data_IF_451330753156
#
_entry.id   IF_451330753156
#
_cell.length_a   1.000
_cell.length_b   1.000
_cell.length_c   1.000
_cell.angle_alpha   90.00
_cell.angle_beta   90.00
_cell.angle_gamma   90.00
#
_symmetry.space_group_name_H-M   'P 1'
#
loop_
_entity.id
_entity.type
_entity.pdbx_description
1 polymer ?
#
# COMPACT_ATOMS: atom_id res chain seq x y z
N UNK A 1 -8.62 15.12 -3.48
CA UNK A 1 -7.51 15.83 -3.74
C UNK A 1 -7.41 16.20 -2.14
N UNK A 2 -8.34 16.61 -1.30
CA UNK A 2 -7.97 16.92 0.35
C UNK A 2 -7.54 16.53 1.40
N UNK A 3 -7.71 14.46 0.94
CA UNK A 3 -6.92 13.74 2.03
C UNK A 3 -5.27 13.34 1.60
N UNK A 4 -5.34 13.91 0.76
CA UNK A 4 -3.67 14.10 -0.35
C UNK A 4 -2.87 14.59 0.17
N UNK A 5 -3.70 15.61 0.61
CA UNK A 5 -2.93 17.49 0.86
C UNK A 5 -1.50 17.09 2.12
N UNK A 6 -2.32 16.52 3.26
CA UNK A 6 -1.22 16.08 4.36
C UNK A 6 -0.27 15.14 4.10
N UNK A 7 -0.25 14.29 2.90
CA UNK A 7 0.90 13.72 2.44
C UNK A 7 1.73 14.49 1.61
N UNK A 8 1.29 15.20 0.99
CA UNK A 8 2.21 16.45 0.10
C UNK A 8 2.98 17.42 0.75
N UNK A 9 2.39 17.37 2.11
CA UNK A 9 3.64 18.89 3.22
C UNK A 9 4.36 17.85 3.88
N UNK A 10 4.38 16.18 3.91
CA UNK A 10 5.60 15.52 4.88
C UNK A 10 6.20 14.38 3.78
N UNK A 11 5.96 14.35 2.83
CA UNK A 11 6.61 13.87 1.66
C UNK A 11 7.51 14.22 0.97
N UNK A 12 8.95 13.93 0.73
CA UNK A 12 10.17 14.64 0.16
C UNK A 12 10.20 14.50 -1.02
N UNK A 13 9.72 12.89 -1.49
CA UNK A 13 9.96 12.70 -2.80
C UNK A 13 9.29 11.48 -3.26
N UNK A 14 8.53 12.16 -3.86
CA UNK A 14 7.43 11.24 -4.66
C UNK A 14 7.78 10.27 -6.17
N UNK A 15 7.57 9.13 -6.69
CA UNK A 15 8.14 8.77 -7.98
C UNK A 15 7.15 7.62 -8.22
N UNK A 16 6.75 7.71 -9.21
CA UNK A 16 6.02 6.38 -9.59
C UNK A 16 7.15 5.47 -10.73
N UNK A 17 7.22 4.21 -10.49
CA UNK A 17 8.27 3.17 -11.28
C UNK A 17 7.55 2.28 -12.41
N UNK A 18 5.51 2.26 -12.00
CA UNK A 18 5.06 1.57 -13.00
C UNK A 18 5.21 0.04 -12.63
N UNK A 19 5.70 -0.56 -11.68
CA UNK A 19 5.56 -2.00 -11.07
C UNK A 19 5.41 -1.79 -9.69
N UNK A 20 3.93 -2.90 -9.45
CA UNK A 20 4.10 -2.63 -7.99
C UNK A 20 4.85 -4.18 -7.57
N UNK A 21 4.82 -4.77 -8.11
CA UNK A 21 5.85 -5.87 -6.95
C UNK A 21 7.48 -5.23 -6.89
N UNK A 22 8.03 -4.31 -7.99
CA UNK A 22 9.16 -3.32 -7.61
C UNK A 22 9.31 -2.67 -6.56
N UNK A 23 8.29 -1.71 -6.48
CA UNK A 23 7.75 -0.89 -5.55
C UNK A 23 7.77 -1.25 -4.37
N UNK A 24 6.93 -2.41 -4.11
CA UNK A 24 7.11 -3.28 -2.49
C UNK A 24 8.09 -3.69 -2.29
N UNK A 25 9.12 -4.43 -2.93
CA UNK A 25 10.50 -4.28 -2.76
C UNK A 25 11.62 -3.68 -2.61
N UNK A 26 11.24 -2.33 -3.13
CA UNK A 26 12.11 -1.15 -2.17
C UNK A 26 11.64 -0.47 -0.89
N UNK A 27 10.16 -0.81 -0.84
CA UNK A 27 9.99 -0.31 0.58
C UNK A 27 10.56 -2.06 1.80
N UNK A 28 10.40 -3.24 1.28
CA UNK A 28 11.32 -4.35 1.73
C UNK A 28 12.31 -3.90 2.18
N UNK A 29 13.42 -3.50 1.23
CA UNK A 29 14.98 -2.89 0.95
C UNK A 29 15.61 -1.68 2.02
N UNK A 30 14.29 -1.27 2.29
CA UNK A 30 14.05 0.25 3.19
C UNK A 30 14.62 1.45 2.22
N UNK A 31 14.51 1.45 0.89
CA UNK A 31 15.01 2.50 -0.01
C UNK A 31 13.88 3.08 -0.20
N UNK A 32 12.27 2.75 0.05
CA UNK A 32 10.70 3.50 0.14
C UNK A 32 10.22 3.14 1.27
N UNK A 33 9.76 4.62 1.52
CA UNK A 33 8.89 4.51 2.93
C UNK A 33 7.49 3.93 2.61
N UNK A 34 6.62 4.20 1.72
CA UNK A 34 5.44 3.78 1.86
C UNK A 34 5.20 3.97 -0.17
N UNK A 35 4.06 3.10 -0.41
CA UNK A 35 3.51 3.23 -1.69
C UNK A 35 2.15 2.92 -1.61
N UNK A 36 1.21 4.39 -2.16
CA UNK A 36 0.12 4.36 -1.68
C UNK A 36 -0.61 3.62 -3.16
N UNK A 37 -1.65 2.90 -3.66
CA UNK A 37 -2.24 2.36 -4.43
C UNK A 37 -3.68 2.70 -4.37
N UNK A 38 -3.77 3.69 -5.27
CA UNK A 38 -5.48 3.94 -5.00
C UNK A 38 -5.73 3.54 -6.24
N UNK A 39 -5.68 2.63 -6.97
CA UNK A 39 -6.30 1.91 -8.30
C UNK A 39 -6.83 0.59 -7.79
N UNK A 40 -8.22 0.41 -8.16
CA UNK A 40 -9.17 -0.22 -7.90
C UNK A 40 -8.61 -1.67 -9.24
N UNK A 41 -7.80 -1.28 -10.26
CA UNK A 41 -7.52 -1.93 -11.24
C UNK A 41 -6.48 -3.16 -11.02
N UNK A 42 -5.40 -2.72 -9.84
CA UNK A 42 -4.10 -3.28 -9.61
C UNK A 42 -4.82 -4.67 -9.48
N UNK A 43 -3.87 -6.09 -10.11
CA UNK A 43 -4.14 -7.11 -9.75
C UNK A 43 -3.21 -7.86 -8.99
N UNK A 44 -3.89 -8.67 -7.83
CA UNK A 44 -2.85 -9.52 -6.96
C UNK A 44 -2.01 -10.03 -7.64
N UNK A 45 -1.58 -11.23 -8.59
CA UNK A 45 -0.71 -11.36 -8.93
C UNK A 45 0.70 -10.55 -9.47
N UNK A 46 0.03 -9.09 -9.90
CA UNK A 46 1.21 -8.17 -10.21
C UNK A 46 1.57 -7.74 -8.70
N UNK A 47 1.29 -7.71 -7.36
CA UNK A 47 1.80 -7.74 -6.35
C UNK A 47 2.44 -8.32 -5.68
N UNK A 48 1.54 -9.98 -5.71
CA UNK A 48 2.00 -11.22 -4.40
C UNK A 48 3.20 -11.39 -4.52
N UNK A 49 3.99 -11.18 -5.10
CA UNK A 49 5.93 -11.43 -4.91
C UNK A 49 6.04 -10.45 -3.85
N UNK A 50 6.39 -9.35 -4.08
CA UNK A 50 6.32 -8.49 -3.10
C UNK A 50 6.10 -8.36 -2.13
N UNK A 51 4.36 -8.39 -1.98
CA UNK A 51 3.49 -8.57 -0.35
C UNK A 51 4.39 -9.68 0.11
N UNK A 52 4.89 -10.77 -0.13
CA UNK A 52 5.50 -11.80 0.58
C UNK A 52 6.85 -11.63 1.25
N UNK A 53 7.54 -11.26 -0.11
CA UNK A 53 8.58 -9.98 0.39
C UNK A 53 8.87 -9.09 1.40
N UNK A 54 7.91 -8.11 1.55
CA UNK A 54 7.52 -7.16 2.31
C UNK A 54 7.57 -7.71 3.91
N UNK A 55 6.60 -8.78 3.77
CA UNK A 55 5.76 -9.31 4.91
C UNK A 55 7.44 -9.97 5.90
N UNK A 56 8.02 -10.20 5.40
CA UNK A 56 8.91 -11.36 5.75
C UNK A 56 10.16 -10.21 5.96
N UNK A 57 10.19 -8.49 5.54
CA UNK A 57 11.07 -7.93 5.68
C UNK A 57 10.39 -6.90 7.04
N UNK A 58 9.08 -7.33 7.74
CA UNK A 58 8.19 -7.03 8.51
C UNK A 58 7.78 -5.56 7.84
N UNK A 59 7.44 -5.06 6.95
CA UNK A 59 6.86 -4.18 6.19
C UNK A 59 5.20 -4.78 6.51
N UNK A 60 4.45 -3.38 5.98
CA UNK A 60 2.77 -3.39 6.27
C UNK A 60 2.43 -3.63 4.99
N UNK A 61 1.17 -3.84 5.01
CA UNK A 61 0.15 -3.62 4.02
C UNK A 61 -0.86 -4.11 4.39
N UNK A 62 -2.42 -3.25 3.60
CA UNK A 62 -3.33 -3.16 4.61
C UNK A 62 -4.22 -2.60 2.75
N UNK A 63 -5.46 -2.87 2.96
CA UNK A 63 -6.66 -1.92 2.16
C UNK A 63 -6.82 -0.87 2.37
N UNK A 64 -7.96 -0.08 1.67
CA UNK A 64 -7.77 1.42 1.99
C UNK A 64 -9.37 1.86 3.60
N UNK A 65 -9.54 0.85 3.71
CA UNK A 65 -10.17 0.76 5.43
C UNK A 65 -9.88 0.30 6.05
N UNK A 66 -8.20 -0.35 5.79
CA UNK A 66 -7.67 -0.85 7.22
C UNK A 66 -7.35 -2.45 7.31
N UNK A 67 -8.05 -2.78 6.47
CA UNK A 67 -8.71 -4.14 6.84
C UNK A 67 -6.73 -4.96 6.00
N UNK A 68 -6.58 -6.62 6.89
CA UNK A 68 -5.96 -7.04 6.03
C UNK A 68 -6.25 -7.76 4.71
N UNK A 69 -5.16 -8.16 3.48
CA UNK A 69 -5.67 -8.54 2.82
C UNK A 69 -5.04 -10.20 2.86
N UNK A 70 -6.68 -10.98 2.54
CA UNK A 70 -6.50 -11.58 2.79
C UNK A 70 -7.18 -12.81 1.39
N UNK A 71 -7.06 -12.73 0.36
CA UNK A 71 -7.48 -13.16 -0.65
C UNK A 71 -6.78 -13.94 -1.66
N UNK A 72 -7.78 -15.03 -2.36
CA UNK A 72 -7.06 -15.92 -2.51
C UNK A 72 -6.21 -15.55 -4.35
N UNK A 73 -4.96 -16.33 -4.67
CA UNK A 73 -4.43 -15.58 -5.57
C UNK A 73 -5.18 -15.46 -6.61
N UNK A 74 -5.57 -14.97 -7.74
CA UNK A 74 -6.14 -15.11 -8.79
C UNK A 74 -5.99 -13.99 -9.80
N UNK A 75 -6.19 -14.25 -10.60
CA UNK A 75 -6.15 -13.23 -11.82
C UNK A 75 -6.91 -11.94 -12.05
N UNK A 76 -8.10 -12.49 -11.47
CA UNK A 76 -9.54 -11.48 -11.13
C UNK A 76 -9.77 -10.74 -10.26
N UNK A 77 -8.94 -11.02 -9.40
CA UNK A 77 -8.95 -10.42 -7.94
C UNK A 77 -8.04 -9.14 -7.99
N UNK A 78 -9.06 -7.95 -7.97
CA UNK A 78 -8.42 -6.53 -8.24
C UNK A 78 -8.65 -5.82 -6.92
N UNK A 79 -7.40 -5.06 -6.77
CA UNK A 79 -7.91 -3.79 -5.21
C UNK A 79 -6.81 -3.05 -5.50
N UNK A 80 -7.27 -2.11 -4.27
CA UNK A 80 -6.19 -1.06 -4.01
C UNK A 80 -5.54 -0.99 -2.85
N UNK A 81 -4.16 -0.85 -2.36
CA UNK A 81 -3.78 -0.71 -1.08
C UNK A 81 -2.99 -0.02 -1.24
N UNK A 82 -2.25 -0.15 0.72
CA UNK A 82 -1.36 0.62 0.99
C UNK A 82 -0.44 0.11 1.71
N UNK A 83 0.55 -0.06 1.12
CA UNK A 83 2.19 -0.71 1.37
C UNK A 83 3.20 0.30 2.37
N UNK A 84 3.64 0.02 3.45
CA UNK A 84 4.75 0.97 4.64
C UNK A 84 5.54 -0.26 4.92
N UNK A 85 6.66 1.30 5.67
CA UNK A 85 7.91 0.46 6.41
C UNK A 85 6.87 0.49 7.84
N UNK A 86 7.00 -0.26 8.77
CA UNK A 86 6.43 -0.59 10.21
C UNK A 86 6.32 1.34 11.31
N UNK A 87 7.12 1.73 10.75
CA UNK A 87 7.47 3.22 11.41
C UNK A 87 6.05 3.91 10.94
N UNK A 88 5.74 3.96 9.68
CA UNK A 88 4.98 4.90 8.77
C UNK A 88 3.53 4.59 8.97
N UNK A 89 3.51 3.31 9.49
CA UNK A 89 2.16 2.61 9.39
C UNK A 89 1.18 3.50 10.50
N UNK A 90 1.46 4.27 11.32
CA UNK A 90 0.17 4.51 12.13
C UNK A 90 0.17 5.68 12.12
N UNK A 91 0.94 6.36 10.75
CA UNK A 91 0.11 7.96 10.05
C UNK A 91 -0.14 7.61 9.20
N UNK A 92 -0.15 6.39 8.19
CA UNK A 92 -0.87 6.37 6.97
C UNK A 92 -1.99 5.93 7.50
N UNK A 93 -2.44 5.49 8.33
CA UNK A 93 -3.49 4.32 9.05
C UNK A 93 -4.45 6.10 9.40
N UNK A 94 -3.78 6.87 9.97
CA UNK A 94 -4.47 8.06 10.49
C UNK A 94 -4.94 8.81 9.48
N UNK A 95 -3.92 9.40 8.47
CA UNK A 95 -4.73 10.16 7.61
C UNK A 95 -5.42 9.33 6.35
N UNK A 96 -5.12 8.57 6.65
CA UNK A 96 -5.88 7.73 4.45
C UNK A 96 -7.25 6.53 5.03
N UNK A 97 -6.95 5.71 6.24
CA UNK A 97 -7.94 4.98 6.63
C UNK A 97 -9.38 5.69 7.20
N UNK A 98 -10.28 5.51 6.84
CA UNK A 98 -11.41 6.06 6.95
C UNK A 98 -12.63 5.15 7.32
N UNK A 99 -13.15 5.16 8.50
CA UNK A 99 -14.42 4.42 9.10
C UNK A 99 -15.75 4.79 8.38
N UNK A 100 -15.77 5.54 7.19
CA UNK A 100 -17.01 5.30 6.29
C UNK A 100 -16.93 4.35 4.79
N UNK A 101 -15.76 3.49 5.28
CA UNK A 101 -15.20 2.60 4.21
C UNK A 101 -15.55 1.09 4.94
N UNK A 102 -16.47 0.78 6.03
CA UNK A 102 -16.21 -0.51 6.66
C UNK A 102 -18.03 -1.11 6.34
N UNK A 103 -18.58 -0.41 5.04
CA UNK A 103 -19.67 -0.83 4.79
C UNK A 103 -19.96 -0.79 3.48
N UNK A 104 -19.63 -0.87 2.57
CA UNK A 104 -19.53 -1.50 1.79
C UNK A 104 -19.10 -3.32 1.69
#
# INVERSE_FOLDING_TARGET
>A
LQKIAPLLRNFFRIRILGSSALTICQIASGSMEAFINLRESNRLVDAAAGILILNEAGGKIFSLDGSIIDRPLSIDVRFPFIACNTKLEPFLKKELVNEENRSL
#
